data_IF_309144400901
#
_entry.id   IF_309144400901
#
_cell.length_a   1.000
_cell.length_b   1.000
_cell.length_c   1.000
_cell.angle_alpha   90.00
_cell.angle_beta   90.00
_cell.angle_gamma   90.00
#
_symmetry.space_group_name_H-M   'P 1'
#
loop_
_entity.id
_entity.type
_entity.pdbx_description
1 polymer ?
#
# COMPACT_ATOMS: atom_id res chain seq x y z
N UNK A 1 -1.57 30.93 53.60
CA UNK A 1 -2.27 29.60 52.99
C UNK A 1 -3.12 30.36 51.74
N UNK A 2 -2.87 30.36 50.30
CA UNK A 2 -3.50 29.92 49.08
C UNK A 2 -2.30 29.41 48.15
N UNK A 3 -2.09 28.15 48.24
CA UNK A 3 -1.57 27.80 47.09
C UNK A 3 -2.37 27.76 45.67
N UNK A 4 -2.19 28.18 44.63
CA UNK A 4 -3.07 27.95 43.13
C UNK A 4 -3.07 26.58 42.73
N UNK A 5 -3.07 26.18 42.70
CA UNK A 5 -3.07 24.54 42.30
C UNK A 5 -2.98 24.71 40.55
N UNK A 6 -1.72 24.50 40.30
CA UNK A 6 -1.48 24.16 38.56
C UNK A 6 -2.22 23.58 38.04
N UNK A 7 -3.15 23.90 36.81
CA UNK A 7 -3.88 23.20 36.18
C UNK A 7 -2.77 22.44 35.18
N UNK A 8 -2.16 21.20 35.59
CA UNK A 8 -1.63 20.25 35.09
C UNK A 8 -2.78 19.21 34.12
N UNK A 9 -4.04 19.76 33.91
CA UNK A 9 -4.89 18.69 33.31
C UNK A 9 -5.00 18.28 31.86
N UNK A 10 -3.75 17.93 31.59
CA UNK A 10 -3.49 17.40 29.92
C UNK A 10 -3.93 16.00 30.54
N UNK A 11 -5.25 15.63 29.55
CA UNK A 11 -5.78 14.82 29.77
C UNK A 11 -5.53 13.93 28.08
N UNK A 12 -4.48 13.17 28.79
CA UNK A 12 -3.74 12.50 27.79
C UNK A 12 -4.67 11.58 26.90
N UNK A 13 -5.43 12.42 26.04
CA UNK A 13 -6.45 11.42 25.10
C UNK A 13 -5.23 10.30 24.30
N UNK A 14 -5.70 8.43 24.85
CA UNK A 14 -4.97 7.45 24.67
C UNK A 14 -4.82 7.24 22.66
N UNK A 15 -4.34 7.81 21.73
CA UNK A 15 -4.80 7.55 20.51
C UNK A 15 -4.26 6.10 20.67
N UNK A 16 -5.28 5.70 20.47
CA UNK A 16 -5.12 3.84 20.09
C UNK A 16 -5.40 3.33 18.55
N UNK A 17 -4.65 2.90 18.33
CA UNK A 17 -4.60 2.58 16.56
C UNK A 17 -5.81 1.61 16.71
N UNK A 18 -6.93 2.00 15.88
CA UNK A 18 -8.02 1.08 15.35
C UNK A 18 -7.53 0.57 14.74
N UNK A 19 -6.38 -1.07 15.19
CA UNK A 19 -6.04 -2.42 14.14
C UNK A 19 -7.00 -2.96 13.22
N UNK A 20 -8.34 -2.81 13.64
CA UNK A 20 -9.24 -3.50 13.08
C UNK A 20 -9.49 -2.49 11.25
N UNK A 21 -9.79 -1.59 11.41
CA UNK A 21 -10.15 -0.54 10.77
C UNK A 21 -9.11 -0.36 9.60
N UNK A 22 -7.54 -0.66 10.41
CA UNK A 22 -6.38 -0.25 9.13
C UNK A 22 -6.16 -1.29 8.56
N UNK A 23 -6.09 -2.55 9.00
CA UNK A 23 -5.88 -3.78 8.26
C UNK A 23 -6.72 -4.19 7.42
N UNK A 24 -8.20 -3.79 7.07
CA UNK A 24 -9.17 -3.28 6.23
C UNK A 24 -8.96 -2.76 5.58
N UNK A 25 -8.44 -1.35 5.26
CA UNK A 25 -8.41 -0.51 4.30
C UNK A 25 -6.83 -1.66 3.65
N UNK A 26 -5.86 -1.78 4.36
CA UNK A 26 -4.57 -2.20 3.84
C UNK A 26 -5.08 -3.40 3.08
N UNK A 27 -6.08 -4.45 3.15
CA UNK A 27 -6.59 -5.35 2.58
C UNK A 27 -7.83 -4.93 1.47
N UNK A 28 -8.22 -4.27 1.76
CA UNK A 28 -8.99 -3.19 0.30
C UNK A 28 -7.77 -2.65 -0.57
N UNK A 29 -6.34 -2.25 -0.16
CA UNK A 29 -5.46 -2.02 -0.81
C UNK A 29 -4.93 -2.88 -1.63
N UNK A 30 -3.93 -3.96 -1.42
CA UNK A 30 -3.99 -5.21 -2.03
C UNK A 30 -5.48 -6.05 -3.17
N UNK A 31 -6.33 -5.85 -2.85
CA UNK A 31 -7.30 -6.38 -3.50
C UNK A 31 -7.88 -5.54 -4.67
N UNK A 32 -7.23 -4.25 -4.60
CA UNK A 32 -7.44 -3.44 -5.92
C UNK A 32 -6.26 -3.72 -6.39
N UNK A 33 -5.09 -4.09 -5.95
CA UNK A 33 -4.06 -4.10 -6.71
C UNK A 33 -3.91 -4.81 -7.85
N UNK A 34 -4.54 -6.12 -7.11
CA UNK A 34 -4.98 -7.04 -8.20
C UNK A 34 -5.82 -7.31 -9.36
N UNK A 35 -6.46 -6.00 -9.42
CA UNK A 35 -7.53 -5.81 -10.11
C UNK A 35 -6.77 -5.00 -11.29
N UNK A 36 -5.50 -4.51 -11.28
CA UNK A 36 -4.80 -3.84 -12.24
C UNK A 36 -3.64 -4.83 -12.98
N UNK A 37 -4.64 -5.25 -14.29
CA UNK A 37 -4.28 -5.79 -14.78
C UNK A 37 -4.09 -5.31 -16.50
N UNK A 38 -2.86 -5.43 -17.11
CA UNK A 38 -2.72 -4.76 -18.76
C UNK A 38 -2.68 -6.13 -19.56
N UNK A 39 -3.76 -6.06 -20.30
CA UNK A 39 -3.21 -6.86 -21.38
C UNK A 39 -2.13 -6.83 -22.00
N UNK A 40 -1.24 -7.79 -22.83
CA UNK A 40 -0.29 -7.92 -23.06
C UNK A 40 -0.42 -7.87 -24.34
N UNK A 41 0.38 -6.84 -24.87
CA UNK A 41 0.25 -5.95 -26.54
C UNK A 41 0.12 -7.52 -27.18
N UNK A 42 -1.01 -7.10 -28.19
CA UNK A 42 -1.69 -8.22 -28.90
C UNK A 42 -0.55 -8.39 -30.68
N UNK A 43 1.03 -8.38 -30.63
CA UNK A 43 1.91 -8.55 -31.60
C UNK A 43 1.14 -9.62 -32.79
N UNK A 44 0.71 -10.82 -32.05
CA UNK A 44 -0.10 -11.61 -33.27
C UNK A 44 -1.09 -10.86 -34.36
N UNK A 45 -1.69 -10.50 -33.94
CA UNK A 45 -2.81 -9.41 -34.61
C UNK A 45 -2.18 -8.19 -35.50
N UNK A 46 -0.72 -8.05 -35.50
CA UNK A 46 0.18 -7.37 -36.52
C UNK A 46 0.16 -8.09 -37.92
N UNK A 47 0.08 -9.25 -37.44
CA UNK A 47 0.66 -9.65 -38.88
C UNK A 47 1.88 -9.88 -39.54
N UNK A 48 1.94 -9.78 -40.46
CA UNK A 48 3.42 -9.53 -41.11
C UNK A 48 3.76 -7.81 -41.56
N UNK A 49 2.81 -6.51 -40.71
CA UNK A 49 3.11 -5.34 -40.67
C UNK A 49 4.63 -5.54 -39.45
N UNK A 50 5.54 -4.71 -40.03
CA UNK A 50 6.48 -4.45 -39.63
C UNK A 50 7.34 -3.08 -39.81
N UNK A 51 6.16 -2.33 -40.36
CA UNK A 51 6.72 -0.86 -39.88
C UNK A 51 7.48 -0.39 -38.83
N UNK A 52 8.39 0.54 -38.72
CA UNK A 52 9.13 1.31 -37.56
C UNK A 52 8.19 1.35 -36.53
N UNK A 53 6.95 2.30 -37.00
CA UNK A 53 6.21 2.73 -36.04
C UNK A 53 5.77 1.24 -35.03
N UNK A 54 5.07 0.31 -35.84
CA UNK A 54 4.20 -1.18 -35.06
C UNK A 54 5.90 -1.69 -33.95
N UNK A 55 6.71 -1.48 -34.34
CA UNK A 55 8.08 -2.05 -33.46
C UNK A 55 8.36 -0.94 -32.61
N UNK A 56 7.90 0.63 -32.60
CA UNK A 56 8.17 1.29 -31.33
C UNK A 56 6.64 0.97 -30.79
N UNK A 57 5.64 1.06 -31.18
CA UNK A 57 4.34 0.76 -30.37
C UNK A 57 4.66 -0.45 -29.41
N UNK A 58 4.91 -1.60 -29.81
CA UNK A 58 5.14 -2.74 -29.23
C UNK A 58 6.16 -2.75 -27.99
N UNK A 59 7.09 -1.89 -28.52
CA UNK A 59 8.16 -1.78 -27.82
C UNK A 59 8.00 -0.62 -26.59
N UNK A 60 7.20 -0.05 -26.43
CA UNK A 60 6.64 1.19 -25.53
C UNK A 60 5.37 -0.01 -24.75
N UNK A 61 4.73 -0.46 -25.28
CA UNK A 61 3.69 -1.11 -24.77
C UNK A 61 4.44 -2.43 -23.80
N UNK A 62 5.36 -3.50 -24.00
CA UNK A 62 6.42 -4.10 -23.38
C UNK A 62 6.71 -3.05 -22.14
N UNK A 63 7.25 -2.31 -22.49
CA UNK A 63 7.93 -1.20 -21.18
C UNK A 63 6.87 -0.47 -20.04
N UNK A 64 5.80 -0.19 -20.98
CA UNK A 64 4.67 -0.09 -19.77
C UNK A 64 4.24 -1.08 -18.90
N UNK A 65 3.67 -2.29 -19.60
CA UNK A 65 4.10 -3.71 -18.97
C UNK A 65 4.75 -3.73 -17.04
N UNK A 66 6.31 -3.81 -18.24
CA UNK A 66 7.16 -3.71 -16.71
C UNK A 66 7.01 -3.21 -15.79
N UNK A 67 6.83 -1.79 -16.26
CA UNK A 67 6.42 -0.66 -15.52
C UNK A 67 5.35 -0.59 -14.42
N UNK A 68 4.35 -0.97 -15.20
CA UNK A 68 2.99 -1.97 -14.06
C UNK A 68 3.52 -2.73 -13.46
N UNK A 69 4.15 -3.77 -13.75
CA UNK A 69 4.47 -4.70 -12.89
C UNK A 69 5.63 -4.77 -11.61
N UNK A 70 6.28 -3.92 -11.83
CA UNK A 70 7.51 -3.44 -10.52
C UNK A 70 6.44 -2.27 -9.80
N UNK A 71 5.81 -1.58 -10.69
CA UNK A 71 4.43 -0.75 -9.57
C UNK A 71 3.88 -1.37 -8.46
N UNK A 72 3.35 -2.36 -9.24
CA UNK A 72 2.25 -3.31 -8.20
C UNK A 72 3.41 -3.99 -7.27
N UNK A 73 4.49 -4.82 -7.32
CA UNK A 73 5.10 -5.45 -6.62
C UNK A 73 5.59 -4.35 -5.42
N UNK A 74 5.75 -2.97 -5.72
CA UNK A 74 6.60 -2.25 -4.71
C UNK A 74 5.08 -1.82 -3.93
N UNK A 75 4.03 -2.05 -4.63
CA UNK A 75 2.90 -1.61 -3.66
C UNK A 75 2.62 -2.58 -2.81
N UNK A 76 2.98 -3.96 -3.15
CA UNK A 76 2.06 -5.04 -2.82
C UNK A 76 3.22 -4.90 -1.14
N UNK A 77 5.21 -4.97 -1.66
CA UNK A 77 6.02 -5.15 -0.43
C UNK A 77 5.56 -3.32 0.60
N UNK A 78 5.11 -2.77 -0.16
CA UNK A 78 4.77 -1.58 1.29
C UNK A 78 3.64 -2.14 2.16
N UNK A 79 2.78 -2.06 1.37
CA UNK A 79 1.56 -2.82 1.95
C UNK A 79 1.66 -3.80 2.75
N UNK A 80 2.54 -4.79 3.02
CA UNK A 80 3.14 -5.95 3.27
C UNK A 80 3.86 -5.30 4.58
N UNK A 81 4.72 -4.69 4.56
CA UNK A 81 5.67 -4.08 5.76
C UNK A 81 5.01 -3.42 6.36
N UNK A 82 3.55 -2.67 5.91
CA UNK A 82 2.68 -1.67 6.81
C UNK A 82 2.21 -2.82 7.52
N UNK A 83 1.42 -3.59 7.11
CA UNK A 83 0.76 -4.82 7.86
C UNK A 83 1.69 -5.30 9.49
N UNK A 84 2.64 -5.46 8.80
CA UNK A 84 3.95 -5.47 9.58
C UNK A 84 3.87 -5.00 10.96
N UNK A 85 4.02 -3.72 10.55
CA UNK A 85 4.38 -2.68 11.34
C UNK A 85 2.84 -2.45 12.38
N UNK A 86 2.08 -2.42 11.61
CA UNK A 86 0.82 -2.21 12.13
C UNK A 86 0.34 -3.47 13.42
N UNK A 87 0.35 -4.35 12.90
CA UNK A 87 0.58 -5.59 13.76
C UNK A 87 1.77 -5.59 15.21
N UNK A 88 3.09 -5.27 14.90
CA UNK A 88 4.05 -5.07 16.06
C UNK A 88 3.60 -3.53 17.20
N UNK A 89 2.67 -2.55 16.42
CA UNK A 89 2.26 -1.37 17.19
C UNK A 89 1.02 -2.37 18.15
N UNK A 90 0.32 -2.93 17.60
CA UNK A 90 -0.86 -3.46 18.53
C UNK A 90 -0.18 -4.66 19.49
N UNK A 91 0.90 -5.29 19.25
CA UNK A 91 1.53 -6.23 20.61
C UNK A 91 2.00 -5.36 21.23
N UNK A 92 2.88 -4.25 20.91
CA UNK A 92 3.18 -3.34 21.70
C UNK A 92 2.33 -2.59 22.95
N UNK A 93 1.12 -1.92 22.32
CA UNK A 93 0.03 -1.97 23.21
C UNK A 93 -0.70 -2.76 24.08
N UNK A 94 -0.54 -4.12 23.45
CA UNK A 94 -1.34 -5.07 24.28
C UNK A 94 -0.04 -5.05 25.33
N UNK A 95 1.12 -5.34 25.46
CA UNK A 95 1.93 -5.57 26.29
C UNK A 95 2.26 -4.68 27.60
N UNK A 96 1.85 -3.12 27.16
CA UNK A 96 1.83 -2.13 28.11
C UNK A 96 0.58 -2.10 28.30
N UNK A 97 -0.59 -2.68 28.30
CA UNK A 97 -1.62 -2.80 29.05
C UNK A 97 -1.30 -4.39 30.29
N UNK A 98 -0.65 -4.92 29.83
CA UNK A 98 -0.38 -6.36 30.58
C UNK A 98 0.87 -6.11 31.75
N UNK A 99 1.77 -4.65 31.81
CA UNK A 99 2.77 -5.05 32.68
C UNK A 99 1.91 -4.04 33.65
#
# INVERSE_FOLDING_TARGET
MNAIPGSGGGSAQQIKLNHTAVMAKLNEAINSLERLQLKPPAQEQLGRNKLNYTGAWIQREQNIQLLLKEYIATVEKNIEDTKANVEALKQQDEAIIRS
#
